data_IF_517714855802
#
_entry.id   IF_517714855802
#
_cell.length_a   1.000
_cell.length_b   1.000
_cell.length_c   1.000
_cell.angle_alpha   90.00
_cell.angle_beta   90.00
_cell.angle_gamma   90.00
#
_symmetry.space_group_name_H-M   'P 1'
#
loop_
_entity.id
_entity.type
_entity.pdbx_description
1 polymer ?
#
# COMPACT_ATOMS: atom_id res chain seq x y z
N UNK A 1 -4.77 -4.25 -24.56
CA UNK A 1 -4.84 -2.99 -25.23
C UNK A 1 -5.95 -2.48 -25.23
N UNK A 2 -6.82 -3.41 -26.06
CA UNK A 2 -8.67 -2.26 -26.18
C UNK A 2 -9.39 -1.99 -24.98
N UNK A 3 -9.04 -3.19 -23.83
CA UNK A 3 -9.77 -3.00 -22.80
C UNK A 3 -9.21 -1.94 -21.80
N UNK A 4 -7.81 -1.54 -21.89
CA UNK A 4 -7.37 -0.28 -21.14
C UNK A 4 -7.86 0.74 -21.35
N UNK A 5 -7.98 1.11 -23.02
CA UNK A 5 -8.94 2.12 -23.64
C UNK A 5 -10.04 2.41 -22.99
N UNK A 6 -11.08 1.17 -23.02
CA UNK A 6 -12.32 1.19 -22.74
C UNK A 6 -12.57 2.16 -21.68
N UNK A 7 -11.72 1.42 -20.58
CA UNK A 7 -11.74 1.61 -19.43
C UNK A 7 -11.71 2.85 -18.99
N UNK A 8 -10.41 3.38 -19.35
CA UNK A 8 -10.47 4.90 -19.29
C UNK A 8 -11.34 5.89 -19.62
N UNK A 9 -11.93 5.95 -20.97
CA UNK A 9 -13.14 6.40 -21.25
C UNK A 9 -14.11 6.19 -20.42
N UNK A 10 -14.42 5.09 -20.51
CA UNK A 10 -15.38 4.58 -19.13
C UNK A 10 -15.77 6.10 -17.94
N UNK A 11 -14.40 5.45 -17.59
CA UNK A 11 -13.99 6.35 -15.87
C UNK A 11 -14.14 7.99 -16.38
N UNK A 12 -13.73 8.35 -17.47
CA UNK A 12 -13.61 10.49 -17.87
C UNK A 12 -14.59 10.04 -18.36
N UNK A 13 -16.39 9.49 -18.48
CA UNK A 13 -17.48 9.88 -19.08
C UNK A 13 -18.08 9.82 -17.79
N UNK A 14 -17.87 8.75 -16.80
CA UNK A 14 -18.89 8.49 -15.11
C UNK A 14 -18.65 9.66 -14.22
N UNK A 15 -17.22 10.42 -14.80
CA UNK A 15 -16.59 11.35 -13.53
C UNK A 15 -16.73 12.88 -14.36
N UNK A 16 -17.72 12.87 -15.84
CA UNK A 16 -17.40 14.03 -16.62
C UNK A 16 -16.27 14.75 -16.53
N UNK A 17 -15.48 14.40 -16.81
CA UNK A 17 -13.32 14.97 -16.80
C UNK A 17 -13.16 14.54 -18.18
N UNK A 18 -12.20 15.43 -18.48
CA UNK A 18 -11.86 15.26 -20.19
C UNK A 18 -10.23 14.41 -20.08
N UNK A 19 -9.95 14.50 -18.66
CA UNK A 19 -8.52 13.58 -18.52
C UNK A 19 -8.17 12.94 -17.29
N UNK A 20 -7.58 12.26 -16.60
CA UNK A 20 -7.09 12.11 -15.50
C UNK A 20 -5.38 12.53 -14.79
N UNK A 21 -5.35 12.08 -13.48
CA UNK A 21 -3.77 12.79 -13.01
C UNK A 21 -3.26 11.88 -13.02
N UNK A 22 -3.61 10.69 -12.51
CA UNK A 22 -3.18 9.36 -12.16
C UNK A 22 -3.97 8.44 -12.82
N UNK A 23 -3.33 7.57 -13.71
CA UNK A 23 -4.13 5.77 -14.34
C UNK A 23 -3.48 4.99 -13.92
N UNK A 24 -3.78 4.29 -12.89
CA UNK A 24 -3.26 3.21 -12.29
C UNK A 24 -3.38 1.68 -12.91
N UNK A 25 -2.82 0.62 -13.55
CA UNK A 25 -3.01 -0.63 -13.94
C UNK A 25 -3.36 -1.38 -12.12
N UNK A 26 -4.96 -1.63 -12.22
CA UNK A 26 -5.01 -2.69 -10.77
C UNK A 26 -3.97 -3.81 -10.43
N UNK A 27 -4.09 -4.47 -11.78
CA UNK A 27 -3.23 -5.73 -11.80
C UNK A 27 -2.55 -6.07 -13.03
N UNK A 28 -1.11 -6.93 -12.81
CA UNK A 28 -0.65 -7.39 -13.92
C UNK A 28 -1.77 -8.32 -14.94
N UNK A 29 -1.60 -8.61 -16.17
CA UNK A 29 -2.29 -9.23 -17.50
C UNK A 29 -1.46 -10.74 -17.30
N UNK A 30 -1.26 -11.63 -16.98
CA UNK A 30 -0.19 -12.72 -17.03
C UNK A 30 -0.18 -13.26 -18.51
N UNK A 31 -1.50 -13.07 -19.62
CA UNK A 31 -1.62 -13.33 -20.47
C UNK A 31 -1.54 -12.25 -21.71
N UNK A 32 -0.97 -10.96 -21.41
CA UNK A 32 -0.81 -9.64 -22.19
C UNK A 32 1.05 -9.34 -22.08
N UNK A 33 1.21 -9.22 -23.49
CA UNK A 33 2.61 -9.18 -22.91
C UNK A 33 3.32 -7.51 -22.49
N UNK A 34 4.01 -7.01 -21.45
CA UNK A 34 4.06 -5.37 -21.19
C UNK A 34 4.40 -4.85 -22.23
N UNK A 35 4.60 -5.39 -23.49
CA UNK A 35 5.09 -4.04 -24.59
C UNK A 35 3.56 -3.95 -25.00
N UNK A 36 3.02 -4.48 -25.31
CA UNK A 36 1.35 -4.33 -25.69
C UNK A 36 0.30 -3.21 -24.74
N UNK A 37 0.74 -3.44 -23.40
CA UNK A 37 -0.03 -2.72 -22.22
C UNK A 37 0.78 -1.16 -21.91
N UNK A 38 2.48 -1.26 -22.24
CA UNK A 38 2.96 0.01 -22.57
C UNK A 38 2.74 0.52 -23.88
N UNK A 39 2.32 0.25 -25.06
CA UNK A 39 2.32 1.02 -25.90
C UNK A 39 0.75 1.61 -26.37
N UNK A 40 -0.29 1.35 -25.31
CA UNK A 40 -1.34 1.52 -25.21
C UNK A 40 -1.74 2.59 -23.92
N UNK A 41 -0.74 2.40 -23.22
CA UNK A 41 -0.46 3.96 -22.01
C UNK A 41 0.76 4.23 -22.48
N UNK A 42 1.32 4.60 -23.58
CA UNK A 42 2.20 5.84 -24.24
C UNK A 42 1.12 6.15 -25.20
N UNK A 43 0.30 5.84 -25.78
CA UNK A 43 -1.13 6.68 -26.48
C UNK A 43 -2.00 7.29 -25.62
N UNK A 44 -2.07 6.82 -24.07
CA UNK A 44 -3.22 8.02 -23.55
C UNK A 44 -2.48 8.47 -23.06
N UNK A 45 -1.26 9.07 -22.87
CA UNK A 45 -0.36 10.11 -22.05
C UNK A 45 -0.29 10.75 -23.45
N UNK A 46 -0.03 10.51 -24.78
CA UNK A 46 0.56 11.20 -25.55
C UNK A 46 -0.95 12.16 -26.34
N UNK A 47 -2.02 11.27 -26.23
CA UNK A 47 -3.62 11.84 -26.46
C UNK A 47 -3.87 12.71 -25.21
N UNK A 48 -3.31 13.11 -23.96
CA UNK A 48 -3.39 13.50 -23.10
C UNK A 48 -4.66 13.58 -22.26
N UNK A 49 -4.86 12.07 -22.49
CA UNK A 49 -5.96 11.52 -21.36
C UNK A 49 -5.77 11.18 -20.19
N UNK A 50 -4.51 11.06 -19.98
CA UNK A 50 -3.57 10.68 -18.66
C UNK A 50 -2.37 11.41 -18.77
N UNK A 51 -2.04 11.94 -17.31
CA UNK A 51 -0.77 12.43 -17.19
C UNK A 51 0.33 11.73 -16.39
N UNK A 52 -0.21 10.75 -15.27
CA UNK A 52 0.64 10.08 -15.16
C UNK A 52 0.40 8.61 -14.97
N UNK A 53 1.01 7.58 -15.05
CA UNK A 53 0.87 6.41 -15.26
C UNK A 53 1.20 5.42 -13.48
N UNK A 54 0.87 4.86 -12.89
CA UNK A 54 0.86 3.80 -11.81
C UNK A 54 0.54 2.46 -12.32
N UNK A 55 0.99 1.70 -11.31
CA UNK A 55 0.75 0.17 -11.18
C UNK A 55 0.03 0.15 -9.52
N UNK A 56 -0.61 -1.09 -9.84
CA UNK A 56 -1.07 -1.77 -8.63
C UNK A 56 -0.80 -3.69 -8.56
N UNK A 57 -0.14 -3.70 -7.67
CA UNK A 57 0.07 -5.37 -7.14
C UNK A 57 1.24 -5.96 -8.08
N UNK A 58 1.81 -4.88 -8.35
CA UNK A 58 3.50 -5.13 -9.15
C UNK A 58 4.22 -5.44 -8.60
N UNK A 59 4.81 -6.77 -8.52
CA UNK A 59 6.39 -7.24 -8.59
C UNK A 59 7.39 -6.25 -8.95
N UNK A 60 8.76 -6.55 -8.18
CA UNK A 60 9.44 -5.90 -8.61
C UNK A 60 9.90 -5.97 -10.38
N UNK A 61 9.96 -7.23 -10.56
CA UNK A 61 10.10 -7.63 -11.92
C UNK A 61 9.15 -7.23 -12.97
N UNK A 62 7.78 -7.84 -12.45
CA UNK A 62 6.76 -7.05 -13.22
C UNK A 62 7.30 -5.37 -13.52
N UNK A 63 7.20 -4.76 -12.33
CA UNK A 63 7.60 -3.34 -12.75
C UNK A 63 8.87 -2.76 -13.51
N UNK A 64 9.67 -3.77 -13.50
CA UNK A 64 10.72 -3.14 -14.90
C UNK A 64 10.83 -4.00 -15.94
N UNK A 65 9.74 -5.06 -16.29
CA UNK A 65 9.21 -5.73 -17.57
C UNK A 65 8.48 -4.37 -18.15
N UNK A 66 7.27 -3.70 -17.42
CA UNK A 66 6.71 -2.63 -18.07
C UNK A 66 7.16 -1.87 -18.48
N UNK A 67 7.88 -1.17 -17.57
CA UNK A 67 9.07 0.26 -17.57
C UNK A 67 10.36 0.08 -19.28
N UNK A 68 10.70 -1.64 -18.88
CA UNK A 68 11.34 -1.87 -20.13
C UNK A 68 10.76 -1.17 -21.85
N UNK A 69 9.12 -0.95 -21.97
CA UNK A 69 9.01 -0.91 -22.86
C UNK A 69 7.28 0.82 -23.00
N UNK A 70 7.77 0.93 -21.33
CA UNK A 70 6.85 2.60 -21.69
C UNK A 70 7.76 3.20 -21.54
N UNK A 71 7.94 4.37 -21.74
CA UNK A 71 8.35 5.78 -22.34
C UNK A 71 8.05 6.55 -20.72
N UNK A 72 6.75 6.70 -20.57
CA UNK A 72 6.53 7.60 -19.24
C UNK A 72 6.48 6.78 -17.93
N UNK A 73 6.90 7.67 -17.07
CA UNK A 73 7.21 7.14 -15.92
C UNK A 73 6.30 6.33 -15.02
N UNK A 74 6.52 5.59 -14.65
CA UNK A 74 5.86 4.83 -13.52
C UNK A 74 6.06 5.23 -11.75
N UNK A 75 4.95 6.27 -11.57
CA UNK A 75 5.21 7.27 -10.52
C UNK A 75 4.84 6.50 -9.01
N UNK A 76 3.81 5.67 -9.34
CA UNK A 76 3.12 4.68 -8.43
C UNK A 76 2.67 3.39 -7.91
N UNK A 77 2.99 2.55 -7.10
CA UNK A 77 2.79 0.93 -7.03
C UNK A 77 1.67 1.15 -6.14
N UNK A 78 0.68 0.83 -5.95
CA UNK A 78 -0.54 0.66 -5.09
C UNK A 78 -0.69 -0.97 -4.34
N UNK A 79 -0.09 -1.23 -3.14
CA UNK A 79 -0.21 -2.52 -2.74
C UNK A 79 -0.37 -2.96 -1.20
N UNK A 80 -1.04 -3.87 -1.22
CA UNK A 80 -1.64 -4.09 0.47
C UNK A 80 -0.28 -4.18 1.42
N UNK A 81 -0.44 -3.30 1.97
CA UNK A 81 0.21 -2.76 3.42
C UNK A 81 -0.19 -2.06 4.63
N UNK A 82 0.31 -3.10 5.94
CA UNK A 82 -0.55 -2.94 7.01
C UNK A 82 0.52 -3.68 7.99
N UNK A 83 -0.01 -3.11 9.38
CA UNK A 83 0.44 -4.15 10.57
C UNK A 83 -0.46 -5.66 10.72
N UNK A 84 -1.22 -5.93 9.49
CA UNK A 84 -1.59 -7.25 9.48
C UNK A 84 -0.96 -7.74 8.13
N UNK A 85 -0.60 -7.23 7.31
CA UNK A 85 -0.52 -7.34 6.21
C UNK A 85 1.30 -7.31 5.97
N UNK A 86 2.75 -7.99 6.33
CA UNK A 86 3.86 -7.32 6.86
C UNK A 86 4.08 -7.66 5.81
N UNK A 87 4.21 -8.41 4.40
CA UNK A 87 4.97 -9.16 3.50
C UNK A 87 6.02 -8.26 2.53
N UNK A 88 5.24 -6.64 2.33
CA UNK A 88 6.17 -6.16 1.70
C UNK A 88 7.43 -5.34 2.40
N UNK A 89 7.18 -5.27 3.81
CA UNK A 89 8.53 -4.63 5.00
C UNK A 89 9.33 -5.90 5.06
N UNK A 90 8.57 -7.39 5.01
CA UNK A 90 9.44 -9.08 5.61
C UNK A 90 11.02 -8.98 4.14
N UNK A 91 10.22 -8.92 3.19
CA UNK A 91 10.80 -9.01 1.85
C UNK A 91 12.44 -8.23 1.71
N UNK A 92 12.32 -6.97 2.75
CA UNK A 92 13.94 -6.46 2.97
C UNK A 92 14.82 -6.94 3.45
N UNK A 93 14.47 -8.00 4.48
CA UNK A 93 15.46 -8.90 5.05
C UNK A 93 15.64 -10.31 4.55
N UNK A 94 16.35 -10.75 3.96
CA UNK A 94 16.79 -12.10 3.73
C UNK A 94 17.10 -12.84 4.64
N UNK A 95 16.14 -14.11 4.50
CA UNK A 95 17.03 -15.22 5.48
C UNK A 95 16.29 -15.93 7.05
N UNK A 96 15.31 -14.76 7.28
CA UNK A 96 14.17 -14.87 8.33
C UNK A 96 13.10 -16.30 8.26
N UNK A 97 13.24 -17.27 9.57
CA UNK A 97 12.40 -18.18 9.05
C UNK A 97 10.64 -17.62 9.06
N UNK A 98 10.26 -17.62 7.64
CA UNK A 98 9.25 -17.50 7.55
C UNK A 98 9.19 -16.43 5.80
N UNK A 99 10.69 -16.11 5.44
CA UNK A 99 10.72 -15.76 4.22
C UNK A 99 10.67 -16.96 2.77
N UNK A 100 9.29 -16.68 3.17
CA UNK A 100 8.61 -17.13 1.92
C UNK A 100 8.78 -16.96 0.78
N UNK A 101 8.37 -17.87 -0.03
CA UNK A 101 8.91 -17.22 -1.46
C UNK A 101 7.91 -16.30 -1.89
N UNK A 102 8.23 -15.18 -1.25
CA UNK A 102 7.44 -14.19 -1.74
C UNK A 102 7.33 -13.57 -2.64
N UNK A 103 6.65 -13.51 -3.51
CA UNK A 103 7.33 -12.97 -5.37
C UNK A 103 6.86 -11.28 -5.16
N UNK A 104 7.07 -10.54 -3.88
CA UNK A 104 7.25 -9.48 -3.93
C UNK A 104 8.47 -8.66 -2.84
N UNK A 105 9.75 -9.65 -3.18
CA UNK A 105 10.74 -9.15 -2.39
C UNK A 105 11.67 -7.99 -3.16
N UNK A 106 11.54 -7.13 -2.13
CA UNK A 106 11.78 -6.11 -2.39
C UNK A 106 11.15 -4.62 -3.25
N UNK A 107 10.11 -5.07 -2.95
CA UNK A 107 8.82 -4.17 -3.82
C UNK A 107 8.95 -2.27 -3.14
N UNK A 108 9.33 -2.31 -1.79
CA UNK A 108 9.82 -1.26 -0.92
C UNK A 108 11.19 -0.79 -1.90
N UNK A 109 12.04 -1.05 -1.18
CA UNK A 109 13.15 -0.72 -1.96
C UNK A 109 13.33 -0.57 -3.21
N UNK A 110 12.60 -1.22 -4.42
CA UNK A 110 12.41 -1.12 -5.90
C UNK A 110 11.53 0.41 -6.07
N UNK A 111 10.60 0.89 -5.21
CA UNK A 111 10.06 2.35 -5.02
C UNK A 111 11.05 3.16 -4.65
N UNK A 112 11.92 3.06 -3.98
CA UNK A 112 12.81 3.26 -3.26
C UNK A 112 14.06 3.91 -4.49
N UNK A 113 14.29 2.93 -5.21
CA UNK A 113 15.45 2.99 -6.28
C UNK A 113 15.12 3.83 -7.68
N UNK A 114 13.56 3.40 -7.84
CA UNK A 114 12.99 4.65 -9.01
C UNK A 114 12.06 5.15 -8.91
N UNK A 115 12.18 6.01 -7.72
CA UNK A 115 11.29 7.30 -7.35
C UNK A 115 9.89 6.93 -7.59
N UNK A 116 9.33 5.43 -7.09
CA UNK A 116 7.71 5.15 -7.70
C UNK A 116 7.15 5.55 -5.89
N UNK A 117 5.96 5.66 -5.96
CA UNK A 117 5.57 5.91 -4.42
C UNK A 117 4.58 4.80 -4.02
N UNK A 118 4.67 4.14 -2.93
CA UNK A 118 4.23 3.28 -2.67
C UNK A 118 3.10 3.50 -2.01
N UNK A 119 1.73 3.62 -2.57
CA UNK A 119 0.41 3.45 -2.19
C UNK A 119 -0.46 2.14 -1.36
N UNK A 120 -0.44 2.29 -0.06
CA UNK A 120 -1.06 1.19 1.04
C UNK A 120 -2.53 1.25 1.18
N UNK A 121 -2.96 0.58 0.33
CA UNK A 121 -4.69 -0.05 0.33
C UNK A 121 -4.47 -1.23 1.92
N UNK A 122 -6.03 -0.94 2.28
CA UNK A 122 -6.15 -1.55 3.24
C UNK A 122 -5.13 -1.20 4.58
N UNK A 123 -4.77 -0.14 4.79
CA UNK A 123 -3.44 0.91 6.29
C UNK A 123 -4.15 -0.20 7.36
N UNK A 124 -5.20 -0.18 8.03
CA UNK A 124 -5.69 -0.65 9.19
C UNK A 124 -6.56 -2.33 8.82
N UNK A 125 -5.97 -2.62 7.75
CA UNK A 125 -6.26 -4.22 7.44
C UNK A 125 -7.84 -4.20 7.81
N UNK A 126 -9.03 -3.71 6.93
CA UNK A 126 -10.06 -3.60 6.42
C UNK A 126 -10.63 -3.01 8.12
N UNK A 127 -10.45 -2.49 8.47
CA UNK A 127 -11.01 -1.69 9.92
C UNK A 127 -10.71 -2.80 11.19
N UNK A 128 -10.03 -3.72 10.87
CA UNK A 128 -9.79 -4.50 11.84
C UNK A 128 -8.93 -3.86 13.48
N UNK A 129 -7.92 -3.02 12.74
CA UNK A 129 -6.75 -2.39 13.74
C UNK A 129 -7.60 -0.93 14.32
N UNK A 130 -8.30 -0.90 14.11
CA UNK A 130 -9.29 0.08 14.53
C UNK A 130 -9.54 -0.18 16.07
N UNK A 131 -9.78 -1.44 16.46
CA UNK A 131 -10.10 -1.67 18.04
C UNK A 131 -11.67 -1.56 18.37
N UNK A 132 -12.44 -1.22 16.77
CA UNK A 132 -14.09 -0.70 17.17
C UNK A 132 -14.99 -2.16 16.55
N UNK A 133 -14.05 -3.04 16.50
CA UNK A 133 -14.31 -4.39 15.77
C UNK A 133 -14.17 -5.95 16.35
N UNK A 134 -15.12 -6.47 17.10
CA UNK A 134 -15.49 -7.82 17.56
C UNK A 134 -14.51 -8.50 16.90
N UNK A 135 -13.23 -9.29 16.89
CA UNK A 135 -12.35 -10.27 16.11
C UNK A 135 -13.34 -11.74 16.31
N UNK A 136 -13.77 -12.01 15.06
CA UNK A 136 -14.55 -13.84 15.47
C UNK A 136 -13.53 -14.57 15.93
N UNK A 137 -14.03 -15.80 16.51
CA UNK A 137 -12.94 -16.66 17.08
C UNK A 137 -12.56 -17.71 16.27
N UNK A 138 -13.07 -17.70 15.43
CA UNK A 138 -12.71 -18.80 13.84
C UNK A 138 -11.84 -18.06 13.01
N UNK A 139 -12.06 -16.34 13.26
CA UNK A 139 -10.46 -15.62 12.17
C UNK A 139 -9.00 -16.05 12.05
N UNK A 140 -9.38 -16.63 11.15
CA UNK A 140 -7.47 -17.63 11.01
C UNK A 140 -6.31 -16.85 11.59
N UNK A 141 -6.49 -15.22 11.58
CA UNK A 141 -5.51 -14.14 12.13
C UNK A 141 -5.61 -13.74 13.54
N UNK A 142 -6.69 -14.19 13.98
CA UNK A 142 -7.25 -13.55 15.70
C UNK A 142 -6.29 -12.92 16.41
N UNK A 143 -5.30 -13.98 16.66
CA UNK A 143 -4.13 -13.93 17.46
C UNK A 143 -3.31 -12.95 16.83
N UNK A 144 -2.56 -12.73 15.98
CA UNK A 144 -2.26 -11.44 15.56
C UNK A 144 -2.76 -9.85 15.59
N UNK A 145 -3.94 -10.16 15.38
CA UNK A 145 -4.87 -9.05 15.01
C UNK A 145 -4.71 -8.35 17.09
N UNK A 146 -5.09 -9.82 17.80
CA UNK A 146 -5.39 -9.32 19.01
C UNK A 146 -4.47 -8.60 19.73
N UNK A 147 -2.97 -9.23 19.36
CA UNK A 147 -1.60 -9.05 19.74
C UNK A 147 -1.47 -7.16 19.42
N UNK A 148 -1.33 -6.61 18.04
CA UNK A 148 -1.19 -6.00 17.55
C UNK A 148 -2.05 -5.02 18.09
N UNK A 149 -3.43 -5.13 18.45
CA UNK A 149 -4.32 -4.12 18.69
C UNK A 149 -3.77 -3.56 20.50
N UNK A 150 -3.32 -4.27 21.19
CA UNK A 150 -2.70 -4.79 22.70
C UNK A 150 -1.70 -3.62 22.50
N UNK A 151 -0.77 -4.07 21.91
CA UNK A 151 0.47 -3.19 21.04
C UNK A 151 0.49 -1.67 21.32
N UNK A 152 -0.95 -1.29 20.22
CA UNK A 152 -1.18 -0.10 19.95
C UNK A 152 -1.59 0.53 20.91
N UNK A 153 -2.83 -0.06 22.07
CA UNK A 153 -3.51 0.46 22.80
C UNK A 153 -2.28 0.71 24.06
N UNK A 154 -1.26 -0.03 24.58
CA UNK A 154 -0.38 -0.16 25.42
C UNK A 154 0.41 1.47 25.21
N UNK A 155 0.66 1.95 23.38
CA UNK A 155 1.63 2.72 23.18
C UNK A 155 0.42 4.51 22.85
N UNK A 156 -0.18 4.03 23.36
CA UNK A 156 -1.14 5.38 23.54
C UNK A 156 -1.18 6.12 23.98
N UNK A 157 -0.56 6.61 25.42
CA UNK A 157 -0.27 7.22 26.31
C UNK A 157 0.87 8.02 25.97
N UNK A 158 2.07 7.20 25.44
CA UNK A 158 3.01 7.78 24.95
C UNK A 158 3.01 8.75 23.75
N UNK A 159 1.70 8.51 23.24
CA UNK A 159 1.63 9.43 21.94
C UNK A 159 0.16 10.38 22.36
N UNK A 160 0.35 11.06 23.64
CA UNK A 160 -0.79 11.70 23.68
C UNK A 160 -2.30 11.39 23.44
N UNK A 161 -2.90 9.92 23.64
CA UNK A 161 -3.97 9.33 23.58
C UNK A 161 -3.81 9.20 22.64
N UNK A 162 -3.31 8.54 21.42
CA UNK A 162 -3.29 8.29 20.01
C UNK A 162 -4.44 6.90 20.01
N UNK A 163 -4.97 7.36 18.92
CA UNK A 163 -6.11 6.11 18.80
C UNK A 163 -5.11 4.62 18.08
N UNK A 164 -5.46 3.42 18.32
CA UNK A 164 -4.89 2.45 17.27
C UNK A 164 -5.11 2.83 16.02
N UNK A 165 -6.06 3.20 15.11
CA UNK A 165 -5.83 3.54 13.78
C UNK A 165 -4.92 4.65 13.92
N UNK A 166 -4.82 5.44 14.60
CA UNK A 166 -3.57 6.67 14.26
C UNK A 166 -2.22 5.85 14.43
N UNK A 167 -2.25 5.58 15.24
CA UNK A 167 -0.58 4.41 15.29
C UNK A 167 -0.78 3.69 14.61
N UNK A 168 -1.39 2.98 13.59
CA UNK A 168 -0.70 2.33 12.61
C UNK A 168 -0.93 3.04 11.56
N UNK A 169 -1.71 3.67 11.09
CA UNK A 169 -1.25 5.01 9.97
C UNK A 169 0.03 5.69 10.24
N UNK A 170 0.49 5.99 11.59
CA UNK A 170 1.66 6.49 11.97
C UNK A 170 3.02 5.48 11.58
N UNK A 171 2.52 4.35 11.97
CA UNK A 171 3.83 2.97 11.47
C UNK A 171 4.04 3.27 10.11
N UNK A 172 3.11 3.14 9.33
CA UNK A 172 2.96 3.35 7.56
C UNK A 172 4.06 4.17 7.20
N UNK A 173 3.12 5.59 7.28
CA UNK A 173 3.57 6.74 7.29
C UNK A 173 5.40 6.69 8.07
N UNK A 174 5.94 6.37 8.81
CA UNK A 174 7.46 6.47 9.30
C UNK A 174 7.98 5.51 8.81
N UNK A 175 7.79 5.01 7.69
CA UNK A 175 8.71 4.04 6.27
C UNK A 175 9.23 4.87 5.74
N UNK A 176 10.86 4.63 5.58
CA UNK A 176 11.99 5.49 4.90
C UNK A 176 11.02 5.32 2.96
N UNK A 177 10.43 4.42 2.48
CA UNK A 177 9.94 4.42 1.21
C UNK A 177 8.91 5.48 1.12
N UNK A 178 8.21 6.40 2.17
CA UNK A 178 7.49 7.54 1.87
C UNK A 178 6.16 6.55 1.57
N UNK A 179 5.24 5.88 2.03
CA UNK A 179 4.22 5.16 2.21
C UNK A 179 3.01 6.34 2.35
N UNK A 180 2.32 5.93 1.21
CA UNK A 180 0.68 7.17 1.69
C UNK A 180 -0.01 5.77 1.64
N UNK A 181 -1.06 5.90 2.85
CA UNK A 181 -1.74 5.16 3.62
C UNK A 181 -2.78 5.77 2.98
N UNK A 182 -3.92 4.53 1.88
CA UNK A 182 -5.03 5.24 1.28
C UNK A 182 -6.49 5.05 2.29
N UNK A 183 -6.77 6.05 2.76
CA UNK A 183 -7.90 6.20 3.44
C UNK A 183 -9.44 5.77 3.06
N UNK A 184 -9.78 4.33 3.85
CA UNK A 184 -10.88 3.72 3.24
C UNK A 184 -12.00 3.65 3.64
N UNK A 185 -12.45 5.13 4.21
CA UNK A 185 -13.70 5.58 4.70
C UNK A 185 -14.57 6.67 3.85
N UNK A 186 -15.80 6.60 3.87
CA UNK A 186 -16.64 7.74 3.38
C UNK A 186 -17.92 8.15 4.73
N UNK A 187 -16.97 8.16 5.80
CA UNK A 187 -17.02 8.74 7.35
C UNK A 187 -16.07 10.06 7.72
N UNK A 188 -16.98 11.44 7.48
CA UNK A 188 -16.12 12.32 7.79
C UNK A 188 -14.95 11.96 8.76
N UNK A 189 -15.77 11.59 10.06
CA UNK A 189 -14.74 11.45 11.42
C UNK A 189 -14.01 10.42 11.44
N UNK A 190 -14.08 9.45 10.79
CA UNK A 190 -12.73 8.48 10.51
C UNK A 190 -11.44 8.83 9.62
N UNK A 191 -12.25 9.97 8.32
CA UNK A 191 -11.14 10.95 7.84
C UNK A 191 -10.72 11.48 8.57
N UNK A 192 -11.20 12.24 9.27
CA UNK A 192 -10.09 13.10 10.38
C UNK A 192 -9.50 12.48 11.42
N UNK A 193 -9.76 11.30 11.64
CA UNK A 193 -8.69 10.78 12.43
C UNK A 193 -7.85 9.86 11.78
N UNK A 194 -8.04 9.33 10.72
CA UNK A 194 -6.68 8.84 10.12
C UNK A 194 -5.91 10.06 9.69
N UNK A 195 -6.35 11.17 8.90
CA UNK A 195 -5.50 11.91 8.75
C UNK A 195 -4.85 12.91 10.06
N UNK A 196 -5.05 12.83 10.53
CA UNK A 196 -4.29 13.27 12.25
C UNK A 196 -3.18 12.31 13.07
N UNK A 197 -3.11 11.44 12.26
CA UNK A 197 -2.04 10.40 12.01
C UNK A 197 -0.32 11.22 11.51
N UNK A 198 -0.90 11.83 10.68
CA UNK A 198 0.00 12.74 10.33
C UNK A 198 1.29 13.78 11.19
N UNK A 199 0.29 14.11 12.20
CA UNK A 199 1.21 14.67 13.49
C UNK A 199 2.04 13.96 14.35
N UNK A 200 2.05 12.50 14.05
CA UNK A 200 2.62 11.94 15.35
C UNK A 200 3.85 11.31 14.75
N UNK A 201 4.95 11.52 15.04
CA UNK A 201 6.86 11.40 15.13
C UNK A 201 6.18 10.01 15.68
N UNK A 202 6.75 8.59 15.03
CA UNK A 202 6.87 7.31 15.75
C UNK A 202 7.83 7.13 15.90
N UNK A 203 8.33 6.86 17.23
CA UNK A 203 9.78 6.53 17.52
C UNK A 203 10.22 5.34 16.62
N UNK A 204 11.86 5.12 16.14
CA UNK A 204 12.22 3.78 15.65
C UNK A 204 11.82 2.40 16.65
N UNK A 205 12.46 2.57 17.92
CA UNK A 205 12.24 1.58 18.72
C UNK A 205 10.41 1.19 19.37
N UNK A 206 9.85 2.24 19.19
CA UNK A 206 8.15 1.85 18.97
C UNK A 206 7.89 1.34 17.64
N UNK A 207 8.31 2.04 16.75
CA UNK A 207 7.76 1.06 14.66
C UNK A 207 8.60 -0.33 15.53
N UNK A 208 9.62 -0.82 15.83
CA UNK A 208 9.90 -2.13 15.82
C UNK A 208 9.11 -2.84 16.93
N UNK A 209 8.71 -2.40 18.02
CA UNK A 209 7.72 -2.85 19.23
C UNK A 209 6.12 -3.66 18.20
N UNK A 210 5.92 -2.61 17.53
CA UNK A 210 4.26 -2.87 17.06
C UNK A 210 4.68 -3.86 15.74
N UNK A 211 5.55 -3.93 14.76
CA UNK A 211 6.59 -5.23 13.40
C UNK A 211 6.24 -5.85 14.30
N UNK A 212 6.93 -5.96 15.77
CA UNK A 212 7.36 -7.52 16.30
C UNK A 212 5.93 -8.13 16.83
N UNK A 213 4.90 -7.06 17.77
CA UNK A 213 3.56 -7.31 17.93
C UNK A 213 2.57 -8.19 16.51
N UNK A 214 2.79 -7.15 15.71
CA UNK A 214 2.25 -7.57 14.34
C UNK A 214 2.61 -8.95 14.00
N UNK A 215 3.90 -9.43 14.09
CA UNK A 215 4.46 -10.37 13.31
C UNK A 215 4.30 -11.84 14.64
N UNK A 216 4.07 -11.17 15.94
CA UNK A 216 4.11 -12.78 16.48
C UNK A 216 5.56 -13.05 17.02
N UNK A 217 6.76 -12.66 16.16
CA UNK A 217 7.84 -13.35 16.20
C UNK A 217 8.75 -11.84 16.62
N UNK A 218 10.18 -12.18 17.15
CA UNK A 218 11.13 -11.53 17.19
C UNK A 218 11.53 -11.31 15.37
N UNK A 219 12.20 -9.97 14.91
CA UNK A 219 12.86 -9.49 13.71
C UNK A 219 13.79 -10.01 13.91
N UNK A 220 14.84 -10.67 12.31
CA UNK A 220 15.40 -11.02 12.20
C UNK A 220 16.73 -9.85 12.39
#
# INVERSE_FOLDING_TARGET
>A
APYVRQSIQGSLDRMGIDYVDLYQLHRPDPMTHPAETAAELDKLVDEGLVKYIGVSNYYPQQTLALKKYLKAPIISNQISISLLRLDPIYEGAAGGPGSVDSAGDGVLDQCIELDITPLAYSPIGGGWLSGKRQVPDDHGNKKNIENTLTALREMSDAYNGATPTQLAIAWLLSHPSGIIPLVGSNNPEHIKEMAAAGQIELSRTDWYKLWVAARGARVP
#
